data_IF_843973240548
#
_entry.id   IF_843973240548
#
_cell.length_a   1.000
_cell.length_b   1.000
_cell.length_c   1.000
_cell.angle_alpha   90.00
_cell.angle_beta   90.00
_cell.angle_gamma   90.00
#
_symmetry.space_group_name_H-M   'P 1'
#
loop_
_entity.id
_entity.type
_entity.pdbx_description
1 polymer ?
#
# COMPACT_ATOMS: atom_id res chain seq x y z
N UNK A 1 -27.56 -12.61 -11.02
CA UNK A 1 -27.54 -13.10 -10.12
C UNK A 1 -25.98 -13.18 -9.04
N UNK A 2 -25.37 -12.26 -8.52
CA UNK A 2 -24.01 -12.29 -8.18
C UNK A 2 -24.57 -13.59 -6.69
N UNK A 3 -24.20 -14.90 -6.83
CA UNK A 3 -24.13 -15.37 -5.42
C UNK A 3 -22.96 -14.42 -4.34
N UNK A 4 -23.53 -13.88 -3.49
CA UNK A 4 -22.91 -12.95 -2.45
C UNK A 4 -22.22 -13.91 -1.68
N UNK A 5 -21.38 -15.26 -1.70
CA UNK A 5 -21.17 -15.97 -1.14
C UNK A 5 -20.67 -15.03 0.21
N UNK A 6 -21.27 -15.13 1.36
CA UNK A 6 -20.40 -13.90 3.00
C UNK A 6 -19.27 -14.56 2.90
N UNK A 7 -18.34 -13.78 3.36
CA UNK A 7 -17.07 -13.93 3.31
C UNK A 7 -16.98 -15.24 4.64
N UNK A 8 -16.19 -16.28 4.57
CA UNK A 8 -16.51 -17.02 5.88
C UNK A 8 -15.79 -16.14 7.32
N UNK A 9 -16.50 -16.48 8.65
CA UNK A 9 -15.87 -16.00 9.92
C UNK A 9 -14.28 -15.96 9.79
N UNK A 10 -14.08 -17.12 10.09
CA UNK A 10 -12.76 -17.86 9.76
C UNK A 10 -11.77 -16.87 9.19
N UNK A 11 -12.00 -16.82 8.14
CA UNK A 11 -11.38 -16.01 7.33
C UNK A 11 -11.23 -14.49 7.68
N UNK A 12 -12.63 -13.69 8.24
CA UNK A 12 -12.56 -12.57 8.69
C UNK A 12 -11.00 -12.15 9.73
N UNK A 13 -11.36 -13.66 10.76
CA UNK A 13 -10.70 -13.66 12.02
C UNK A 13 -9.13 -13.47 11.76
N UNK A 14 -8.84 -14.85 10.69
CA UNK A 14 -7.36 -14.27 10.04
C UNK A 14 -7.12 -13.37 9.53
N UNK A 15 -7.87 -12.76 8.55
CA UNK A 15 -7.58 -11.15 7.96
C UNK A 15 -7.17 -10.04 9.14
N UNK A 16 -8.41 -10.45 9.92
CA UNK A 16 -7.79 -9.40 11.26
C UNK A 16 -6.78 -9.35 11.72
N UNK A 17 -6.43 -10.66 12.00
CA UNK A 17 -5.47 -11.20 13.37
C UNK A 17 -3.96 -10.28 12.48
N UNK A 18 -3.88 -10.40 11.22
CA UNK A 18 -2.70 -10.39 9.80
C UNK A 18 -2.83 -8.52 10.40
N UNK A 19 -3.84 -8.14 9.75
CA UNK A 19 -3.92 -6.43 9.69
C UNK A 19 -3.53 -5.73 11.51
N UNK A 20 -3.98 -7.15 12.60
CA UNK A 20 -3.45 -6.31 13.69
C UNK A 20 -2.33 -6.11 13.67
N UNK A 21 -1.38 -7.52 13.84
CA UNK A 21 0.14 -7.38 13.34
C UNK A 21 0.43 -6.28 12.82
N UNK A 22 0.00 -6.09 11.56
CA UNK A 22 0.76 -4.86 10.76
C UNK A 22 0.27 -4.05 11.35
N UNK A 23 -1.02 -3.57 12.12
CA UNK A 23 -0.74 -2.15 12.99
C UNK A 23 0.02 -1.71 14.06
N UNK A 24 0.20 -3.20 14.54
CA UNK A 24 1.26 -3.37 16.03
C UNK A 24 2.96 -2.63 15.01
N UNK A 25 2.73 -3.37 13.63
CA UNK A 25 4.42 -3.74 13.44
C UNK A 25 4.19 -1.87 12.90
N UNK A 26 3.66 -0.81 12.25
CA UNK A 26 3.71 0.40 12.17
C UNK A 26 3.62 1.67 13.01
N UNK A 27 2.74 0.76 14.40
CA UNK A 27 2.74 1.57 15.44
C UNK A 27 4.00 1.53 15.70
N UNK A 28 4.50 0.46 16.22
CA UNK A 28 6.04 0.16 16.57
C UNK A 28 7.29 0.97 16.24
N UNK A 29 6.61 0.81 14.52
CA UNK A 29 8.19 1.84 13.73
C UNK A 29 7.78 3.47 13.78
N UNK A 30 6.46 3.80 14.01
CA UNK A 30 6.06 5.16 14.47
C UNK A 30 7.23 5.57 15.53
N UNK A 31 6.59 4.85 16.83
CA UNK A 31 6.81 5.22 18.20
C UNK A 31 8.60 5.61 18.21
N UNK A 32 9.06 4.61 17.62
CA UNK A 32 10.97 4.29 17.15
C UNK A 32 11.17 5.21 16.63
N UNK A 33 10.54 6.78 15.76
CA UNK A 33 10.66 7.89 15.01
C UNK A 33 11.22 8.83 15.95
N UNK A 34 12.35 9.82 15.40
CA UNK A 34 12.85 10.63 16.29
C UNK A 34 11.30 11.81 16.08
N UNK A 35 11.07 12.49 17.51
CA UNK A 35 10.05 13.64 17.61
C UNK A 35 10.93 15.08 17.81
N UNK A 36 12.23 15.46 17.52
CA UNK A 36 12.68 16.14 17.45
C UNK A 36 12.18 17.11 18.31
N UNK A 37 12.33 16.40 19.61
CA UNK A 37 11.87 17.57 20.81
C UNK A 37 12.74 18.13 20.82
N UNK A 38 14.34 17.64 20.69
CA UNK A 38 15.52 18.90 20.86
C UNK A 38 15.89 20.02 20.21
N UNK A 39 14.67 19.82 19.06
CA UNK A 39 14.72 20.99 18.35
C UNK A 39 13.75 21.86 18.54
N UNK A 40 13.32 21.89 19.68
CA UNK A 40 11.73 22.97 19.78
C UNK A 40 10.79 22.50 19.28
N UNK A 41 10.88 21.00 18.20
CA UNK A 41 9.96 20.54 17.18
C UNK A 41 8.44 20.37 17.88
N UNK A 42 7.33 20.97 17.31
CA UNK A 42 6.00 20.90 17.54
C UNK A 42 5.30 19.29 17.11
N UNK A 43 4.70 18.43 18.23
CA UNK A 43 4.71 17.49 18.14
C UNK A 43 3.19 17.15 16.74
N UNK A 44 3.15 18.25 15.76
CA UNK A 44 2.57 18.09 15.09
C UNK A 44 3.20 18.01 13.61
N UNK A 45 4.63 18.10 14.15
CA UNK A 45 5.73 17.74 12.85
C UNK A 45 6.09 16.85 12.81
N UNK A 46 6.06 15.95 14.31
CA UNK A 46 6.67 14.67 14.63
C UNK A 46 6.62 13.62 13.06
N UNK A 47 7.71 13.13 12.45
CA UNK A 47 7.06 11.87 11.66
C UNK A 47 6.39 10.87 11.87
N UNK A 48 6.23 10.38 13.43
CA UNK A 48 5.69 8.91 13.72
C UNK A 48 4.32 8.85 13.39
N UNK A 49 3.64 10.63 13.74
CA UNK A 49 2.54 11.00 13.50
C UNK A 49 1.48 10.40 12.72
N UNK A 50 1.62 10.34 11.96
CA UNK A 50 0.48 10.35 10.22
C UNK A 50 0.50 8.87 10.43
N UNK A 51 1.68 8.12 10.21
CA UNK A 51 2.10 6.45 10.48
C UNK A 51 1.05 6.01 11.90
N UNK A 52 1.46 6.72 13.09
CA UNK A 52 0.75 6.55 14.61
C UNK A 52 -0.81 6.17 14.47
N UNK A 53 -1.14 7.66 13.25
CA UNK A 53 -2.67 7.43 13.50
C UNK A 53 -3.15 6.54 12.50
N UNK A 54 -2.40 6.05 11.02
CA UNK A 54 -3.12 5.26 10.04
C UNK A 54 -3.39 4.00 11.24
N UNK A 55 -2.19 3.74 11.51
CA UNK A 55 -1.96 2.40 12.26
C UNK A 55 -2.55 1.69 13.51
N UNK A 56 -2.96 2.90 14.01
CA UNK A 56 -4.32 3.17 15.20
C UNK A 56 -5.49 2.89 14.60
N UNK A 57 -5.94 3.39 13.26
CA UNK A 57 -7.00 3.67 12.43
C UNK A 57 -7.73 1.94 12.19
N UNK A 58 -6.23 0.84 11.63
CA UNK A 58 -6.26 -0.02 11.17
C UNK A 58 -6.24 -1.22 12.20
N UNK A 59 -5.43 -0.87 13.11
CA UNK A 59 -5.48 -1.66 14.73
C UNK A 59 -6.95 -2.13 15.19
N UNK A 60 -7.56 -0.44 15.28
CA UNK A 60 -9.27 -0.69 15.68
C UNK A 60 -10.17 -1.14 14.94
N UNK A 61 -9.98 -1.30 13.53
CA UNK A 61 -10.74 -2.09 12.30
C UNK A 61 -10.66 -3.58 12.26
N UNK A 62 -9.05 -3.36 12.73
CA UNK A 62 -9.03 -5.31 12.64
C UNK A 62 -9.51 -5.71 13.68
N UNK A 63 -9.99 -5.11 14.80
CA UNK A 63 -10.37 -5.43 16.24
C UNK A 63 -12.02 -5.63 16.40
N UNK A 64 -12.51 -4.67 15.33
CA UNK A 64 -13.86 -4.71 15.67
C UNK A 64 -14.08 -5.81 14.13
N UNK A 65 -13.36 -5.99 13.57
CA UNK A 65 -13.25 -7.67 12.30
C UNK A 65 -13.20 -8.91 13.38
N UNK A 66 -11.82 -9.04 13.92
CA UNK A 66 -12.13 -9.85 14.94
C UNK A 66 -13.16 -10.37 15.50
N UNK A 67 -13.62 -9.13 16.41
CA UNK A 67 -14.74 -9.38 17.41
C UNK A 67 -15.93 -9.86 16.68
N UNK A 68 -16.11 -9.09 15.50
CA UNK A 68 -17.30 -9.58 14.78
C UNK A 68 -17.62 -11.00 14.44
N UNK A 69 -16.44 -11.26 13.52
CA UNK A 69 -15.90 -12.64 13.59
C UNK A 69 -15.52 -14.06 14.43
N UNK A 70 -15.68 -13.78 15.62
CA UNK A 70 -15.79 -14.25 17.00
C UNK A 70 -17.77 -14.51 16.91
N UNK A 71 -17.99 -13.24 17.45
CA UNK A 71 -19.33 -13.36 17.25
C UNK A 71 -20.67 -14.09 16.48
N UNK A 72 -19.73 -14.46 14.96
CA UNK A 72 -20.06 -15.05 14.16
C UNK A 72 -19.80 -16.53 14.46
N UNK A 73 -19.27 -17.45 15.31
CA UNK A 73 -19.00 -18.32 14.95
C UNK A 73 -17.21 -18.63 14.96
N UNK A 74 -16.46 -17.88 14.45
CA UNK A 74 -15.51 -18.15 13.57
C UNK A 74 -14.53 -19.36 14.46
N UNK A 75 -14.30 -19.35 15.66
CA UNK A 75 -14.09 -20.60 16.61
C UNK A 75 -14.23 -21.59 16.70
N UNK A 76 -15.73 -21.64 16.15
CA UNK A 76 -16.55 -23.20 15.83
C UNK A 76 -16.10 -24.10 14.20
N UNK A 77 -15.66 -22.97 13.65
CA UNK A 77 -15.18 -23.81 12.24
C UNK A 77 -14.12 -24.25 12.45
N UNK A 78 -14.16 -25.62 11.60
CA UNK A 78 -12.83 -26.47 11.71
C UNK A 78 -12.24 -26.74 10.22
N UNK A 79 -12.72 -25.95 9.23
CA UNK A 79 -12.45 -25.83 7.91
C UNK A 79 -11.45 -24.73 8.01
N UNK A 80 -10.30 -24.67 7.86
CA UNK A 80 -9.92 -23.27 7.23
C UNK A 80 -9.91 -22.86 5.86
N UNK A 81 -9.68 -21.42 5.82
CA UNK A 81 -10.65 -20.56 4.75
C UNK A 81 -9.39 -20.82 3.11
N UNK A 82 -9.43 -21.49 2.33
CA UNK A 82 -9.25 -21.63 0.89
C UNK A 82 -8.29 -20.39 0.23
N UNK A 83 -7.89 -20.04 0.57
CA UNK A 83 -7.36 -19.02 -0.54
C UNK A 83 -7.05 -18.77 -1.68
N UNK A 84 -7.80 -18.54 -2.61
CA UNK A 84 -6.85 -18.69 -3.95
C UNK A 84 -6.11 -17.04 -4.36
N UNK A 85 -5.10 -17.55 -4.70
CA UNK A 85 -4.15 -16.43 -4.75
C UNK A 85 -4.33 -15.93 -6.02
N UNK A 86 -4.41 -17.01 -7.51
CA UNK A 86 -4.69 -16.77 -8.53
C UNK A 86 -5.99 -15.45 -9.09
N UNK A 87 -6.96 -15.77 -8.46
CA UNK A 87 -8.03 -14.71 -8.21
C UNK A 87 -7.87 -13.39 -7.76
N UNK A 88 -6.42 -13.00 -6.84
CA UNK A 88 -6.29 -11.74 -6.09
C UNK A 88 -4.89 -11.37 -6.82
N UNK A 89 -4.24 -11.54 -7.92
CA UNK A 89 -3.29 -11.61 -8.52
C UNK A 89 -2.90 -9.72 -8.72
N UNK A 90 -3.92 -9.10 -9.10
CA UNK A 90 -3.88 -7.64 -8.83
C UNK A 90 -3.39 -6.91 -7.59
N UNK A 91 -4.07 -7.54 -6.47
CA UNK A 91 -3.53 -6.80 -5.33
C UNK A 91 -2.73 -7.66 -4.82
N UNK A 92 -1.93 -8.96 -5.15
CA UNK A 92 -0.41 -8.80 -5.32
C UNK A 92 0.47 -8.55 -6.00
N UNK A 93 0.39 -8.04 -7.10
CA UNK A 93 1.12 -7.39 -8.21
C UNK A 93 0.81 -5.57 -7.14
N UNK A 94 0.15 -4.60 -6.80
CA UNK A 94 0.26 -3.66 -6.46
C UNK A 94 0.99 -3.54 -4.99
N UNK A 95 0.54 -4.77 -4.01
CA UNK A 95 2.00 -5.04 -3.13
C UNK A 95 3.79 -5.23 -3.39
N UNK A 96 3.51 -5.96 -4.25
CA UNK A 96 4.93 -6.39 -4.79
C UNK A 96 5.71 -5.32 -5.48
N UNK A 97 4.96 -4.36 -6.33
CA UNK A 97 5.23 -3.02 -7.04
C UNK A 97 5.67 -1.99 -5.77
N UNK A 98 4.86 -2.01 -4.66
CA UNK A 98 4.79 -1.12 -4.33
C UNK A 98 6.09 -1.38 -2.96
N UNK A 99 6.34 -2.34 -2.58
CA UNK A 99 7.23 -2.55 -1.71
C UNK A 99 8.30 -2.92 -2.59
N UNK A 100 8.66 -2.73 -3.79
CA UNK A 100 9.82 -2.86 -4.34
C UNK A 100 10.24 -1.36 -4.97
N UNK A 101 9.30 -0.68 -4.67
CA UNK A 101 9.57 0.99 -4.89
C UNK A 101 9.72 1.14 -3.51
N UNK A 102 9.07 0.89 -2.61
CA UNK A 102 9.80 1.34 -0.83
C UNK A 102 11.43 1.13 -0.56
N UNK A 103 11.12 0.03 -0.94
CA UNK A 103 12.27 -1.10 -0.57
C UNK A 103 13.91 -1.03 -1.54
N UNK A 104 13.24 -0.44 -2.38
CA UNK A 104 14.50 -1.01 -3.72
C UNK A 104 14.91 0.99 -3.68
N UNK A 105 14.00 1.71 -3.27
CA UNK A 105 14.30 3.13 -3.71
C UNK A 105 14.93 3.81 -2.85
N UNK A 106 14.77 3.35 -0.91
CA UNK A 106 15.38 4.00 0.16
C UNK A 106 16.53 3.64 0.09
N UNK A 107 17.33 4.45 -0.13
CA UNK A 107 18.33 4.45 0.19
C UNK A 107 20.04 4.11 -1.11
N UNK A 108 19.50 3.98 -2.33
CA UNK A 108 20.23 3.36 -2.88
C UNK A 108 20.43 4.29 -4.04
N UNK A 109 20.55 5.51 -4.02
CA UNK A 109 21.35 6.55 -5.11
C UNK A 109 20.56 6.55 -6.31
N UNK A 110 19.77 5.71 -6.76
CA UNK A 110 18.49 6.30 -8.00
C UNK A 110 18.14 7.57 -7.59
N UNK A 111 18.16 8.46 -9.13
CA UNK A 111 17.14 9.69 -8.94
C UNK A 111 15.90 9.62 -8.49
N UNK A 112 15.06 10.36 -7.53
CA UNK A 112 13.64 9.81 -7.24
C UNK A 112 12.68 10.19 -8.12
N UNK A 113 12.88 11.55 -9.25
CA UNK A 113 12.12 11.67 -10.40
C UNK A 113 12.34 10.26 -11.04
N UNK A 114 13.24 9.72 -11.45
CA UNK A 114 13.84 8.34 -12.42
C UNK A 114 12.44 7.28 -11.73
N UNK A 115 12.86 7.02 -10.75
CA UNK A 115 12.10 5.83 -9.74
C UNK A 115 10.94 6.63 -9.76
N UNK A 116 10.22 7.16 -9.28
CA UNK A 116 8.56 7.54 -9.19
C UNK A 116 7.93 7.69 -10.96
N UNK A 117 8.40 7.59 -11.64
CA UNK A 117 8.27 7.82 -12.91
C UNK A 117 8.06 6.64 -13.67
N UNK A 118 9.07 5.37 -12.89
CA UNK A 118 9.18 4.11 -13.40
C UNK A 118 8.30 3.20 -12.81
N UNK A 119 7.75 3.29 -11.64
CA UNK A 119 6.81 2.81 -10.75
C UNK A 119 5.46 3.51 -11.00
N UNK A 120 5.14 4.31 -11.20
CA UNK A 120 3.71 4.97 -12.02
C UNK A 120 3.29 4.54 -13.47
N UNK A 121 4.50 4.08 -14.42
CA UNK A 121 4.72 3.74 -15.83
C UNK A 121 4.45 2.08 -15.67
N UNK A 122 5.06 1.21 -14.70
CA UNK A 122 4.91 -0.23 -14.57
C UNK A 122 3.93 -0.12 -13.45
N UNK A 123 2.85 0.22 -13.24
CA UNK A 123 1.69 0.51 -12.29
C UNK A 123 0.51 0.26 -13.10
N UNK A 124 0.40 1.59 -13.70
CA UNK A 124 -0.30 1.87 -15.11
C UNK A 124 -0.26 1.02 -16.21
N UNK A 125 1.11 0.29 -16.72
CA UNK A 125 1.16 -0.65 -17.83
C UNK A 125 0.66 -2.18 -17.35
N UNK A 126 1.21 -1.95 -16.26
CA UNK A 126 0.50 -3.70 -15.50
C UNK A 126 -0.88 -3.75 -15.32
N UNK A 127 -1.79 -3.11 -14.87
CA UNK A 127 -2.70 -2.78 -14.41
C UNK A 127 -3.83 -2.75 -15.82
N UNK A 128 -3.12 -1.86 -16.76
CA UNK A 128 -4.01 -1.94 -18.34
C UNK A 128 -3.97 -3.17 -19.21
N UNK A 129 -2.96 -3.87 -18.53
CA UNK A 129 -2.04 -4.71 -19.64
C UNK A 129 -3.17 -5.57 -20.50
N UNK A 130 -4.33 -6.18 -19.32
CA UNK A 130 -5.11 -7.40 -20.00
C UNK A 130 -6.58 -7.00 -21.04
N UNK A 131 -6.63 -5.78 -20.60
CA UNK A 131 -7.52 -5.04 -21.53
C UNK A 131 -7.27 -3.99 -22.50
N UNK A 132 -5.66 -3.91 -22.94
CA UNK A 132 -5.15 -3.36 -23.82
C UNK A 132 -5.01 -4.48 -24.74
N UNK A 133 -4.49 -5.91 -24.39
CA UNK A 133 -4.27 -6.61 -25.04
C UNK A 133 -5.44 -6.92 -25.95
N UNK A 134 -6.45 -7.04 -25.12
CA UNK A 134 -7.61 -7.52 -25.89
C UNK A 134 -8.30 -7.10 -27.27
N UNK A 135 -7.69 -5.47 -26.77
CA UNK A 135 -7.98 -4.58 -27.96
C UNK A 135 -7.31 -4.35 -28.63
N UNK A 136 -5.90 -4.83 -28.62
CA UNK A 136 -4.91 -4.44 -29.76
C UNK A 136 -4.20 -3.37 -29.14
N UNK A 137 -4.51 -2.50 -28.78
CA UNK A 137 -3.75 -1.18 -28.33
C UNK A 137 -2.54 -1.52 -27.41
N UNK A 138 -1.97 -2.30 -27.19
CA UNK A 138 -0.84 -2.33 -26.09
C UNK A 138 -0.09 -1.27 -26.63
N UNK A 139 0.56 -0.60 -28.02
CA UNK A 139 1.82 -0.01 -28.48
C UNK A 139 1.16 1.52 -27.56
N UNK A 140 -0.29 1.94 -28.08
CA UNK A 140 -0.74 3.09 -27.21
C UNK A 140 -1.19 3.58 -26.05
N UNK A 141 -1.11 2.06 -25.50
CA UNK A 141 -0.99 1.73 -24.10
C UNK A 141 0.49 1.95 -23.17
N UNK A 142 1.38 1.67 -23.92
CA UNK A 142 2.72 1.36 -23.41
C UNK A 142 3.12 2.82 -23.70
N UNK A 143 3.24 3.77 -24.43
CA UNK A 143 3.20 5.28 -24.37
C UNK A 143 2.37 6.02 -23.76
N UNK A 144 0.69 5.98 -23.20
CA UNK A 144 0.46 6.56 -22.68
C UNK A 144 0.89 6.39 -20.61
N UNK A 145 1.16 5.32 -20.72
CA UNK A 145 1.51 4.51 -19.65
C UNK A 145 3.09 5.34 -19.00
N UNK A 146 3.99 5.51 -20.43
CA UNK A 146 5.44 6.43 -20.18
C UNK A 146 4.93 7.70 -20.16
N UNK A 147 3.85 8.32 -20.67
CA UNK A 147 3.98 9.35 -21.45
C UNK A 147 3.51 9.75 -19.05
N UNK A 148 2.32 9.32 -19.19
CA UNK A 148 1.83 9.52 -17.71
C UNK A 148 2.88 9.28 -16.72
N UNK A 149 3.54 8.14 -16.44
CA UNK A 149 4.70 8.05 -15.55
C UNK A 149 5.75 9.07 -15.57
N UNK A 150 6.18 9.67 -16.53
CA UNK A 150 7.04 10.63 -17.05
C UNK A 150 6.32 11.89 -16.10
N UNK A 151 5.08 12.62 -16.64
CA UNK A 151 4.98 13.59 -16.62
C UNK A 151 4.73 13.48 -14.80
N UNK A 152 4.08 12.47 -14.31
CA UNK A 152 3.37 12.38 -12.99
C UNK A 152 5.17 12.39 -11.86
N UNK A 153 6.39 11.54 -12.55
CA UNK A 153 7.60 11.66 -12.01
C UNK A 153 8.17 12.96 -11.74
N UNK A 154 7.95 14.05 -12.60
CA UNK A 154 8.05 15.06 -12.91
C UNK A 154 7.47 16.03 -11.74
N UNK A 155 6.18 16.24 -11.86
CA UNK A 155 5.42 16.56 -11.33
C UNK A 155 5.55 16.65 -9.62
N UNK A 156 6.00 15.53 -9.30
CA UNK A 156 5.90 14.75 -7.92
C UNK A 156 7.30 15.31 -7.69
N UNK A 157 8.42 15.35 -7.96
CA UNK A 157 10.07 16.19 -8.17
C UNK A 157 9.99 17.10 -8.05
N UNK A 158 9.24 18.14 -9.02
CA UNK A 158 9.30 19.56 -8.80
C UNK A 158 8.19 20.11 -7.60
N UNK A 159 7.30 19.18 -6.83
CA UNK A 159 6.63 19.76 -5.63
C UNK A 159 7.36 19.02 -4.80
N UNK A 160 7.70 17.99 -4.26
CA UNK A 160 9.17 17.62 -3.27
C UNK A 160 10.34 18.52 -3.53
N UNK A 161 11.08 19.29 -4.48
CA UNK A 161 11.87 19.59 -4.15
C UNK A 161 11.66 21.22 -4.23
N UNK A 162 10.97 21.96 -5.09
CA UNK A 162 10.62 23.33 -5.16
C UNK A 162 9.54 23.99 -4.85
N UNK A 163 8.21 22.82 -4.42
CA UNK A 163 7.05 23.16 -3.20
C UNK A 163 7.92 23.02 -1.85
N UNK A 164 8.11 21.78 -1.66
CA UNK A 164 8.30 21.25 -0.56
C UNK A 164 9.78 21.75 0.39
N UNK A 165 10.51 21.78 -0.92
CA UNK A 165 12.05 22.13 -0.26
C UNK A 165 13.12 20.91 0.06
N UNK A 166 12.53 20.02 -0.16
CA UNK A 166 12.79 18.35 0.02
C UNK A 166 14.08 18.15 -0.91
N UNK A 167 15.33 18.06 -0.07
CA UNK A 167 16.63 17.55 -1.14
C UNK A 167 16.20 16.28 -1.69
N UNK A 168 15.67 15.76 -2.58
CA UNK A 168 15.83 14.82 -2.92
C UNK A 168 17.22 13.94 -3.70
N UNK A 169 17.58 12.65 -3.24
CA UNK A 169 18.46 11.76 -4.30
C UNK A 169 18.66 11.81 -5.89
#
# INVERSE_FOLDING_TARGET
MMDTEKPSPLADLVAGAGFLALAAAIMIGAWRMDRFQHLQASIYMAPGLVPALLGGSIGFMAILLMTRAVRAGALAQAAWPRVKITDHWRLIAILVLSLGFAVGLIGRGSPFWLASALYVTVTVFVFQFADRRRNGTLLRGAIFAIAFGVISGLVIHYSFQDLFLVRLP
#
